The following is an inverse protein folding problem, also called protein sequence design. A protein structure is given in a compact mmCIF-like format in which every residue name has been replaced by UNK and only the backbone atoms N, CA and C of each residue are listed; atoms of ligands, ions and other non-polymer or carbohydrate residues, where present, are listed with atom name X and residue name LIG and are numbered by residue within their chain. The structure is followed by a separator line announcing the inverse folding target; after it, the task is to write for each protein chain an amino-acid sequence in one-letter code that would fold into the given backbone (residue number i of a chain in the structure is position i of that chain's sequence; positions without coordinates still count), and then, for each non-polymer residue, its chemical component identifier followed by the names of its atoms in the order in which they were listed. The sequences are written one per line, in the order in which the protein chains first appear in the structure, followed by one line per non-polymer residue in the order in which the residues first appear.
data_IF_603982172521
#
_entry.id   IF_603982172521
#
_cell.length_a   1.000
_cell.length_b   1.000
_cell.length_c   1.000
_cell.angle_alpha   90.00
_cell.angle_beta   90.00
_cell.angle_gamma   90.00
#
_symmetry.space_group_name_H-M   'P 1'
#
loop_
_entity.id
_entity.type
_entity.pdbx_description
1 polymer ?
#
# COMPACT_ATOMS: atom_id res chain seq x y z
N UNK A 1 -0.47 5.89 10.47
CA UNK A 1 0.09 5.10 9.97
C UNK A 1 -0.65 3.58 10.50
N UNK A 2 -0.42 2.94 11.61
CA UNK A 2 -1.21 1.73 12.68
C UNK A 2 -2.34 1.31 11.63
N UNK A 3 -3.36 2.59 11.82
CA UNK A 3 -4.87 2.47 11.43
C UNK A 3 -5.11 2.09 10.05
N UNK A 4 -3.86 2.55 9.46
CA UNK A 4 -4.06 2.97 8.01
C UNK A 4 -3.03 1.50 6.61
N UNK A 5 -2.26 0.60 8.18
CA UNK A 5 -1.63 -0.43 7.68
C UNK A 5 -0.49 0.37 7.04
N UNK A 6 0.39 1.04 7.53
CA UNK A 6 1.04 1.81 6.40
C UNK A 6 2.64 1.49 7.74
N UNK A 7 3.36 1.65 7.24
CA UNK A 7 4.87 1.47 8.35
C UNK A 7 4.88 2.49 9.04
N UNK A 8 5.43 2.45 10.44
CA UNK A 8 5.22 3.28 11.06
C UNK A 8 6.68 4.38 11.51
N UNK A 9 7.98 3.26 11.71
CA UNK A 9 9.59 3.93 11.29
C UNK A 9 10.29 5.10 10.42
N UNK A 10 8.97 6.09 9.44
CA UNK A 10 9.38 6.83 8.38
C UNK A 10 9.52 5.75 7.20
N UNK A 11 9.90 4.52 7.13
CA UNK A 11 9.94 3.90 5.90
C UNK A 11 9.14 4.37 4.83
N UNK A 12 9.74 4.42 3.39
CA UNK A 12 9.39 4.62 2.17
C UNK A 12 8.01 4.07 1.96
N UNK A 13 6.77 4.74 1.28
CA UNK A 13 5.67 3.81 1.36
C UNK A 13 5.33 4.44 -0.28
N UNK A 14 5.84 4.71 -1.26
CA UNK A 14 5.80 5.10 -2.51
C UNK A 14 5.97 3.82 -3.59
N UNK A 15 7.47 3.07 -3.00
CA UNK A 15 7.46 1.94 -3.94
C UNK A 15 7.31 0.76 -3.07
N UNK A 16 7.74 0.73 -2.16
CA UNK A 16 8.37 -0.38 -1.26
C UNK A 16 7.19 -0.55 -0.41
N UNK A 17 7.31 -1.14 1.36
CA UNK A 17 6.50 -1.64 2.22
C UNK A 17 5.19 -2.69 1.81
N UNK A 18 4.95 -3.37 0.37
CA UNK A 18 4.31 -4.67 0.21
C UNK A 18 3.94 -5.83 1.51
N UNK A 19 4.84 -5.93 2.93
CA UNK A 19 4.53 -6.62 3.92
C UNK A 19 3.71 -5.63 5.02
N UNK A 20 3.22 -4.70 4.95
CA UNK A 20 2.32 -3.56 5.58
C UNK A 20 1.42 -3.52 5.07
N UNK A 21 1.27 -3.07 3.58
CA UNK A 21 0.53 -2.32 2.55
C UNK A 21 -0.46 -3.46 1.91
N UNK A 22 0.19 -5.01 2.43
CA UNK A 22 -0.46 -6.36 1.85
C UNK A 22 -0.23 -6.72 0.17
N UNK A 23 -1.01 -7.53 -0.45
CA UNK A 23 -0.67 -7.29 -1.94
C UNK A 23 -1.12 -6.45 -3.08
N UNK A 24 -0.62 -6.09 -4.10
CA UNK A 24 -0.93 -5.36 -5.39
C UNK A 24 -2.28 -5.28 -5.24
N UNK A 25 -3.18 -3.81 -4.81
CA UNK A 25 -4.85 -3.83 -5.41
C UNK A 25 -4.59 -3.63 -6.58
N UNK A 26 -5.24 -3.70 -7.77
CA UNK A 26 -5.37 -3.49 -9.06
C UNK A 26 -6.46 -2.65 -9.04
N UNK A 27 -6.07 -1.41 -9.15
CA UNK A 27 -7.52 -0.37 -9.43
C UNK A 27 -8.51 -0.76 -10.65
N UNK A 28 -9.01 -1.35 -10.76
CA UNK A 28 -9.55 -2.06 -11.90
C UNK A 28 -10.50 -0.64 -12.47
N UNK A 29 -10.19 -0.08 -13.18
CA UNK A 29 -11.21 0.94 -14.04
C UNK A 29 -10.86 0.77 -15.42
N UNK A 30 -11.70 -0.41 -16.11
CA UNK A 30 -11.70 -0.08 -17.90
C UNK A 30 -13.29 -0.46 -17.83
N UNK A 31 -13.75 1.00 -17.91
CA UNK A 31 -15.46 0.45 -18.55
C UNK A 31 -14.66 -0.24 -20.15
N UNK A 32 -16.21 -0.95 -19.95
CA UNK A 32 -15.68 -1.84 -21.36
C UNK A 32 -15.76 -1.47 -22.92
#
# INVERSE_FOLDING_TARGET
RHRKGLPVRGQRTKTNARTRKGPRRTVANKKK
#
